data_IF_960309345952
#
_entry.id   IF_960309345952
#
_cell.length_a   1.000
_cell.length_b   1.000
_cell.length_c   1.000
_cell.angle_alpha   90.00
_cell.angle_beta   90.00
_cell.angle_gamma   90.00
#
_symmetry.space_group_name_H-M   'P 1'
#
loop_
_entity.id
_entity.type
_entity.pdbx_description
1 polymer ?
#
# COMPACT_ATOMS: atom_id res chain seq x y z
N UNK A 1 11.24 -7.01 1.64
CA UNK A 1 9.15 -6.68 1.44
C UNK A 1 8.99 -5.80 0.69
N UNK A 2 8.13 -6.36 -0.14
CA UNK A 2 7.07 -5.20 -1.22
C UNK A 2 6.23 -4.03 -0.31
N UNK A 3 6.18 -3.78 0.71
CA UNK A 3 5.34 -2.76 1.67
C UNK A 3 5.64 -2.66 3.10
N UNK A 4 5.15 -2.16 3.82
CA UNK A 4 4.78 -1.66 5.47
C UNK A 4 3.78 -0.67 5.66
N UNK A 5 3.03 -0.88 6.90
CA UNK A 5 2.60 -0.40 7.41
C UNK A 5 3.26 0.20 8.83
N UNK A 6 2.58 1.98 8.94
CA UNK A 6 3.63 2.43 10.04
C UNK A 6 2.25 3.51 10.88
N UNK A 7 2.35 3.84 11.80
CA UNK A 7 1.12 4.28 12.43
C UNK A 7 1.57 5.95 12.23
N UNK A 8 0.59 6.78 12.02
CA UNK A 8 0.56 8.38 11.78
C UNK A 8 0.29 9.05 12.92
N UNK A 9 -0.81 8.54 13.47
CA UNK A 9 -1.85 8.56 15.35
C UNK A 9 -2.68 7.42 15.50
N UNK A 10 -2.66 8.02 17.17
CA UNK A 10 -3.76 6.78 17.38
C UNK A 10 -4.98 6.48 16.63
N UNK A 11 -5.21 5.42 16.17
CA UNK A 11 -5.66 4.93 15.19
C UNK A 11 -6.23 5.13 14.08
N UNK A 12 -4.66 6.01 13.03
CA UNK A 12 -4.60 6.15 12.21
C UNK A 12 -2.95 5.31 11.45
N UNK A 13 -3.22 4.66 10.72
CA UNK A 13 -2.06 3.86 9.82
C UNK A 13 -2.09 4.09 8.52
N UNK A 14 -0.56 4.25 8.10
CA UNK A 14 -0.19 4.50 6.92
C UNK A 14 0.46 3.10 6.09
N UNK A 15 -0.66 2.78 4.82
CA UNK A 15 0.42 1.71 4.02
C UNK A 15 1.46 2.59 2.87
N UNK A 16 2.80 1.87 2.60
CA UNK A 16 3.43 1.90 2.27
C UNK A 16 3.81 0.93 0.80
N UNK A 17 3.76 1.01 -0.46
CA UNK A 17 4.05 -0.38 -1.02
C UNK A 17 4.58 0.41 -1.87
N UNK A 18 5.58 -1.02 -2.72
CA UNK A 18 6.32 -0.23 -3.70
C UNK A 18 5.67 -1.11 -4.73
N UNK A 19 4.95 -0.07 -5.78
CA UNK A 19 4.22 -0.45 -7.04
C UNK A 19 4.98 -0.85 -8.34
N UNK A 20 6.38 -0.84 -7.95
CA UNK A 20 7.20 -1.29 -9.49
C UNK A 20 7.81 0.30 -10.26
N UNK A 21 8.02 0.14 -11.35
CA UNK A 21 8.67 0.79 -12.08
C UNK A 21 7.63 1.11 -12.94
N UNK A 22 7.08 2.58 -13.29
CA UNK A 22 6.30 2.86 -14.30
C UNK A 22 6.17 2.84 -15.60
N UNK A 23 4.95 2.97 -16.77
CA UNK A 23 5.66 2.80 -18.20
C UNK A 23 6.83 4.09 -18.53
N UNK A 24 6.84 5.62 -17.53
CA UNK A 24 7.49 6.56 -17.70
C UNK A 24 9.02 6.28 -16.89
N UNK A 25 9.26 5.10 -17.03
CA UNK A 25 10.54 4.75 -16.34
C UNK A 25 11.30 5.13 -14.86
N UNK A 26 9.71 5.28 -13.96
CA UNK A 26 10.28 6.46 -12.76
C UNK A 26 9.41 5.14 -11.55
N UNK A 27 10.12 5.09 -10.31
CA UNK A 27 9.43 4.16 -9.47
C UNK A 27 8.44 4.62 -9.00
N UNK A 28 7.51 3.78 -8.34
CA UNK A 28 6.24 4.43 -8.33
C UNK A 28 6.09 3.48 -6.46
N UNK A 29 5.88 4.38 -5.98
CA UNK A 29 5.06 3.97 -4.64
C UNK A 29 3.89 4.69 -4.13
N UNK A 30 2.79 3.92 -4.22
CA UNK A 30 1.41 3.90 -3.47
C UNK A 30 1.51 3.89 -1.72
N UNK A 31 0.34 5.38 -1.43
CA UNK A 31 0.72 5.24 -0.29
C UNK A 31 -0.79 5.52 0.56
N UNK A 32 -1.62 4.87 1.12
CA UNK A 32 -2.82 4.62 1.25
C UNK A 32 -3.27 4.58 2.82
N UNK A 33 -3.52 5.55 3.70
CA UNK A 33 -4.52 5.70 5.16
C UNK A 33 -5.64 5.15 5.28
N UNK A 34 -5.30 4.93 6.04
CA UNK A 34 -6.64 3.89 7.39
C UNK A 34 -6.85 4.06 8.83
N UNK A 35 -7.79 4.51 8.68
CA UNK A 35 -8.44 4.89 10.11
C UNK A 35 -8.78 3.83 10.63
N UNK A 36 -8.71 3.21 11.91
CA UNK A 36 -9.08 1.86 12.77
C UNK A 36 -7.82 1.39 12.99
N UNK A 37 -7.87 -0.02 13.33
CA UNK A 37 -6.90 -0.81 13.82
C UNK A 37 -5.98 -1.31 13.35
N UNK A 38 -4.78 -1.60 13.86
CA UNK A 38 -3.42 -2.67 13.01
C UNK A 38 -3.84 -3.23 12.14
N UNK A 39 -4.82 -4.30 12.73
CA UNK A 39 -5.11 -5.51 11.75
C UNK A 39 -6.18 -5.47 10.42
N UNK A 40 -6.75 -3.98 10.51
CA UNK A 40 -7.83 -3.48 8.93
C UNK A 40 -6.47 -3.05 8.46
N UNK A 41 -5.23 -2.47 8.59
CA UNK A 41 -4.28 -2.21 7.72
C UNK A 41 -3.57 -2.94 7.49
N UNK A 42 -2.92 -4.38 8.27
CA UNK A 42 -2.25 -4.87 7.45
C UNK A 42 -3.24 -6.28 6.70
N UNK A 43 -4.43 -6.38 7.34
CA UNK A 43 -5.29 -6.37 6.04
C UNK A 43 -5.59 -6.27 4.30
N UNK A 44 -5.27 -5.10 4.65
CA UNK A 44 -5.37 -4.24 3.42
C UNK A 44 -4.15 -4.15 2.93
N UNK A 45 -3.45 -3.77 3.18
CA UNK A 45 -1.71 -4.20 3.01
C UNK A 45 -1.48 -5.35 2.33
N UNK A 46 -2.11 -6.83 2.89
CA UNK A 46 -2.26 -7.86 1.48
C UNK A 46 -2.83 -7.85 0.85
N UNK A 47 -4.11 -7.04 0.80
CA UNK A 47 -4.76 -7.09 -0.42
C UNK A 47 -4.30 -6.16 -1.44
N UNK A 48 -3.20 -5.59 -1.13
CA UNK A 48 -2.77 -4.35 -2.16
C UNK A 48 -1.40 -5.36 -2.68
N UNK A 49 -0.67 -6.17 -1.97
CA UNK A 49 0.49 -6.89 -2.58
C UNK A 49 -0.38 -7.66 -3.33
N UNK A 50 -1.33 -8.63 -2.93
CA UNK A 50 -1.78 -9.63 -3.68
C UNK A 50 -2.10 -8.87 -5.33
N UNK A 51 -3.08 -7.83 -5.07
CA UNK A 51 -3.08 -7.77 -6.36
C UNK A 51 -2.01 -6.55 -7.39
N UNK A 52 -0.85 -6.71 -6.78
CA UNK A 52 0.53 -6.07 -7.54
C UNK A 52 1.30 -7.16 -8.13
N UNK A 53 1.07 -8.83 -7.20
CA UNK A 53 1.35 -9.81 -8.38
C UNK A 53 0.70 -10.43 -8.79
N UNK A 54 -0.96 -9.80 -9.46
CA UNK A 54 -1.91 -10.32 -10.08
C UNK A 54 -1.24 -9.28 -11.13
N UNK A 55 -0.62 -7.99 -11.36
CA UNK A 55 -0.60 -6.97 -12.35
C UNK A 55 -1.89 -6.12 -12.15
N UNK A 56 -2.85 -6.53 -11.21
CA UNK A 56 -4.12 -5.80 -11.51
C UNK A 56 -4.02 -4.46 -10.82
N UNK A 57 -2.88 -4.26 -9.57
CA UNK A 57 -2.83 -3.32 -8.71
C UNK A 57 -3.18 -1.83 -10.11
N UNK A 58 -4.62 -1.12 -9.97
CA UNK A 58 -4.03 0.44 -10.62
C UNK A 58 -4.06 1.21 -9.16
N UNK A 59 -3.33 1.99 -9.26
CA UNK A 59 -3.12 3.56 -7.87
C UNK A 59 -4.42 3.82 -8.19
N UNK A 60 -4.79 4.43 -6.93
CA UNK A 60 -6.17 5.72 -7.46
C UNK A 60 -5.29 6.24 -7.42
N UNK A 61 -5.31 7.23 -8.79
CA UNK A 61 -5.19 8.40 -9.66
C UNK A 61 -6.00 10.20 -8.91
#
# INVERSE_FOLDING_TARGET
MRGHIRQKSKGSWQIQIYAGIGPDGKYRRHFETIHGLKSTAQKRLNELLVSLEKGVYTPPG
#
